data_IF_036516283200
#
_entry.id   IF_036516283200
#
_cell.length_a   1.000
_cell.length_b   1.000
_cell.length_c   1.000
_cell.angle_alpha   90.00
_cell.angle_beta   90.00
_cell.angle_gamma   90.00
#
_symmetry.space_group_name_H-M   'P 1'
#
loop_
_entity.id
_entity.type
_entity.pdbx_description
1 polymer ?
#
# COMPACT_ATOMS: atom_id res chain seq x y z
N UNK A 1 -46.48 11.57 -10.53
CA UNK A 1 -45.91 11.84 -9.03
C UNK A 1 -44.78 10.56 -8.86
N UNK A 2 -44.88 9.84 -9.03
CA UNK A 2 -44.01 8.22 -8.79
C UNK A 2 -42.79 8.27 -9.34
N UNK A 3 -43.04 8.28 -10.48
CA UNK A 3 -42.15 8.14 -11.34
C UNK A 3 -40.67 8.93 -11.58
N UNK A 4 -41.11 10.15 -10.80
CA UNK A 4 -39.95 10.83 -10.78
C UNK A 4 -39.44 11.03 -9.41
N UNK A 5 -39.92 10.49 -8.40
CA UNK A 5 -39.53 9.82 -7.61
C UNK A 5 -38.59 9.23 -7.14
N UNK A 6 -38.77 7.75 -7.84
CA UNK A 6 -38.22 6.64 -8.64
C UNK A 6 -36.67 7.05 -9.31
N UNK A 7 -36.90 7.87 -10.56
CA UNK A 7 -35.64 8.44 -11.08
C UNK A 7 -34.81 9.29 -10.15
N UNK A 8 -35.04 10.48 -9.44
CA UNK A 8 -34.17 10.75 -8.41
C UNK A 8 -33.56 10.03 -7.22
N UNK A 9 -34.51 9.09 -6.90
CA UNK A 9 -33.56 7.88 -6.06
C UNK A 9 -32.46 6.77 -6.80
N UNK A 10 -32.69 6.19 -7.93
CA UNK A 10 -31.56 5.81 -8.59
C UNK A 10 -30.42 6.76 -8.93
N UNK A 11 -30.57 8.42 -9.24
CA UNK A 11 -29.77 9.71 -9.23
C UNK A 11 -28.74 9.30 -8.17
N UNK A 12 -29.35 9.82 -6.98
CA UNK A 12 -29.04 9.79 -5.82
C UNK A 12 -28.15 8.24 -5.57
N UNK A 13 -28.53 6.61 -5.62
CA UNK A 13 -28.04 6.03 -5.46
C UNK A 13 -26.02 5.59 -6.03
N UNK A 14 -26.67 6.13 -7.50
CA UNK A 14 -25.12 6.53 -8.31
C UNK A 14 -24.20 7.56 -7.65
N UNK A 15 -24.79 8.62 -7.18
CA UNK A 15 -23.45 9.24 -6.76
C UNK A 15 -22.89 9.00 -5.40
N UNK A 16 -23.60 7.96 -4.67
CA UNK A 16 -23.25 7.51 -3.49
C UNK A 16 -22.21 6.30 -3.47
N UNK A 17 -22.60 5.62 -4.55
CA UNK A 17 -21.46 4.42 -5.01
C UNK A 17 -20.40 4.62 -5.30
N UNK A 18 -20.35 5.76 -5.83
CA UNK A 18 -19.08 6.33 -6.97
C UNK A 18 -18.08 7.03 -5.81
N UNK A 19 -18.91 7.79 -4.66
CA UNK A 19 -18.16 8.78 -3.52
C UNK A 19 -17.44 7.56 -2.57
N UNK A 20 -18.27 6.49 -2.61
CA UNK A 20 -17.42 5.64 -1.46
C UNK A 20 -16.30 4.69 -2.55
N UNK A 21 -16.52 4.42 -3.70
CA UNK A 21 -15.48 3.69 -4.51
C UNK A 21 -13.93 5.35 -4.85
N UNK A 22 -14.14 6.04 -4.89
CA UNK A 22 -13.30 6.98 -4.42
C UNK A 22 -12.50 7.62 -3.43
N UNK A 23 -13.17 7.14 -2.27
CA UNK A 23 -12.62 6.84 -1.03
C UNK A 23 -12.23 5.87 -0.13
N UNK A 24 -12.47 4.48 -1.48
CA UNK A 24 -11.89 3.56 -0.73
C UNK A 24 -10.50 3.32 -2.00
N UNK A 25 -10.78 3.61 -2.96
CA UNK A 25 -9.43 4.12 -4.04
C UNK A 25 -8.30 5.08 -3.59
N UNK A 26 -8.68 5.95 -2.80
CA UNK A 26 -7.94 7.08 -2.19
C UNK A 26 -7.22 6.75 -0.98
N UNK A 27 -7.99 5.96 0.12
CA UNK A 27 -8.16 5.66 1.14
C UNK A 27 -7.55 3.94 1.80
N UNK A 28 -7.86 3.24 0.72
CA UNK A 28 -8.03 1.67 0.78
C UNK A 28 -6.78 1.25 1.34
N UNK A 29 -5.83 1.63 0.82
CA UNK A 29 -4.29 1.12 1.48
C UNK A 29 -4.46 1.30 2.88
N UNK A 30 -4.58 2.74 3.11
CA UNK A 30 -4.33 2.70 4.77
C UNK A 30 -5.08 2.13 5.64
N UNK A 31 -6.81 1.80 5.52
CA UNK A 31 -7.71 1.52 5.86
C UNK A 31 -7.05 -0.62 6.12
N UNK A 32 -6.53 -0.89 5.08
CA UNK A 32 -5.90 -1.91 5.15
C UNK A 32 -4.80 -2.37 6.19
N UNK A 33 -4.06 -1.16 6.08
CA UNK A 33 -2.85 -1.32 6.71
C UNK A 33 -3.17 -0.51 7.95
N UNK A 34 -4.40 -0.51 8.94
CA UNK A 34 -4.86 -0.23 10.17
C UNK A 34 -5.51 -1.52 10.43
N UNK A 35 -6.14 -2.36 9.20
CA UNK A 35 -6.65 -3.78 9.38
C UNK A 35 -5.62 -4.42 10.04
N UNK A 36 -4.46 -4.66 9.43
CA UNK A 36 -3.22 -5.97 9.48
C UNK A 36 -2.69 -5.12 10.82
N UNK A 37 -2.67 -3.92 11.05
CA UNK A 37 -1.63 -2.98 12.27
C UNK A 37 -2.52 -4.24 13.28
N UNK A 38 -4.16 -3.54 13.57
CA UNK A 38 -5.26 -4.42 14.24
C UNK A 38 -4.57 -5.68 14.68
N UNK A 39 -4.90 -6.53 13.29
CA UNK A 39 -4.93 -7.92 13.60
C UNK A 39 -3.26 -8.60 13.93
N UNK A 40 -2.41 -7.30 13.72
CA UNK A 40 -0.69 -7.82 14.65
C UNK A 40 -1.15 -7.43 15.72
N UNK A 41 -1.57 -6.97 16.41
CA UNK A 41 -1.50 -6.16 17.83
C UNK A 41 -2.22 -7.68 18.40
N UNK A 42 -3.21 -8.29 17.63
CA UNK A 42 -3.91 -8.96 18.74
C UNK A 42 -3.63 -10.17 18.30
N UNK A 43 -3.19 -10.76 17.28
CA UNK A 43 -2.73 -12.16 17.10
C UNK A 43 -1.08 -12.16 17.28
N UNK A 44 -0.57 -10.80 17.48
CA UNK A 44 0.75 -10.87 17.73
C UNK A 44 1.73 -12.19 19.18
N UNK A 45 0.78 -12.50 20.01
CA UNK A 45 1.04 -13.14 21.36
C UNK A 45 1.34 -14.73 20.13
N UNK A 46 0.25 -15.43 19.40
CA UNK A 46 0.08 -16.56 18.97
C UNK A 46 1.37 -16.50 17.90
N UNK A 47 1.10 -15.74 17.13
CA UNK A 47 2.36 -15.57 15.84
C UNK A 47 3.89 -15.46 16.49
N UNK A 48 3.92 -15.09 17.25
CA UNK A 48 5.69 -15.00 17.86
C UNK A 48 5.51 -16.14 18.48
N UNK A 49 4.68 -16.74 19.50
CA UNK A 49 4.82 -18.32 20.01
C UNK A 49 5.30 -18.93 19.11
N UNK A 50 4.47 -19.07 17.61
CA UNK A 50 4.43 -20.08 16.29
C UNK A 50 5.73 -19.56 15.40
N UNK A 51 6.41 -18.61 15.35
CA UNK A 51 7.43 -18.12 15.38
C UNK A 51 8.93 -18.31 15.74
N UNK A 52 8.56 -18.68 17.70
CA UNK A 52 9.69 -19.57 18.19
C UNK A 52 9.84 -20.74 18.05
N UNK A 53 8.62 -21.20 18.07
CA UNK A 53 8.66 -22.71 18.28
C UNK A 53 8.78 -23.71 17.00
N UNK A 54 8.87 -22.55 15.66
CA UNK A 54 9.17 -23.13 13.99
C UNK A 54 10.55 -22.52 14.06
N UNK A 55 11.16 -22.00 14.71
CA UNK A 55 13.08 -21.27 14.92
C UNK A 55 13.20 -20.42 13.74
N UNK A 56 11.96 -19.99 13.47
CA UNK A 56 12.06 -18.84 12.24
C UNK A 56 13.30 -17.44 12.41
N UNK A 57 14.16 -17.29 11.61
CA UNK A 57 14.60 -16.41 11.32
C UNK A 57 14.26 -14.90 11.24
N UNK A 58 13.75 -13.94 12.27
CA UNK A 58 13.35 -13.28 11.99
C UNK A 58 14.14 -11.50 11.29
N UNK A 59 15.59 -11.71 11.80
CA UNK A 59 16.84 -10.77 10.24
C UNK A 59 16.44 -11.43 8.86
N UNK A 60 15.90 -12.49 8.85
CA UNK A 60 16.05 -13.00 7.49
C UNK A 60 14.39 -12.60 6.77
N UNK A 61 13.36 -12.50 7.97
CA UNK A 61 11.45 -12.06 7.67
C UNK A 61 11.96 -10.08 7.03
N UNK A 62 12.54 -9.70 8.36
CA UNK A 62 12.90 -8.15 7.92
C UNK A 62 13.80 -8.17 6.85
N UNK A 63 14.94 -8.50 6.81
CA UNK A 63 15.84 -8.43 5.32
C UNK A 63 15.16 -8.29 4.19
N UNK A 64 14.28 -9.58 3.34
CA UNK A 64 13.37 -9.66 2.82
C UNK A 64 12.32 -9.03 2.38
N UNK A 65 11.78 -8.40 3.53
CA UNK A 65 10.58 -7.46 3.34
C UNK A 65 11.50 -6.08 3.09
N UNK A 66 12.73 -5.65 3.21
CA UNK A 66 13.55 -4.28 3.42
C UNK A 66 14.18 -4.47 1.72
N UNK A 67 14.12 -5.50 1.07
CA UNK A 67 15.01 -6.10 -0.34
C UNK A 67 13.90 -5.44 -0.98
N UNK A 68 12.91 -6.54 -0.64
CA UNK A 68 11.72 -6.04 -1.47
C UNK A 68 11.01 -4.43 -1.91
N UNK A 69 11.15 -3.73 -0.67
CA UNK A 69 10.47 -2.81 -0.39
C UNK A 69 11.48 -1.96 -1.07
N UNK A 70 12.85 -2.02 -1.10
CA UNK A 70 13.91 -1.23 -1.77
C UNK A 70 13.76 -1.37 -3.15
N UNK A 71 13.77 -2.30 -3.79
CA UNK A 71 13.36 -2.52 -5.60
C UNK A 71 12.10 -2.04 -5.81
N UNK A 72 11.23 -2.19 -5.16
CA UNK A 72 9.78 -1.58 -5.31
C UNK A 72 10.20 0.49 -5.50
N UNK A 73 10.53 0.38 -4.25
CA UNK A 73 10.52 1.72 -4.21
C UNK A 73 11.56 2.17 -5.50
N UNK A 74 12.81 1.60 -5.52
CA UNK A 74 13.38 2.27 -6.66
C UNK A 74 12.79 2.31 -7.92
N UNK A 75 12.47 1.29 -8.20
CA UNK A 75 11.14 0.88 -9.45
C UNK A 75 10.37 2.09 -9.84
N UNK A 76 9.79 2.50 -8.36
CA UNK A 76 8.60 3.81 -8.48
C UNK A 76 9.38 5.00 -8.75
N UNK A 77 10.34 4.88 -8.32
CA UNK A 77 11.48 6.13 -8.37
C UNK A 77 11.72 6.64 -9.85
N UNK A 78 12.42 5.75 -10.36
CA UNK A 78 12.64 5.57 -11.82
C UNK A 78 11.71 5.35 -13.23
N UNK A 79 10.40 5.32 -12.64
CA UNK A 79 8.69 5.64 -13.17
C UNK A 79 8.38 6.89 -13.06
N UNK A 80 8.30 7.70 -11.90
CA UNK A 80 8.17 8.71 -11.56
C UNK A 80 9.03 9.99 -12.74
N UNK A 81 10.43 9.47 -12.51
CA UNK A 81 11.31 10.21 -13.01
C UNK A 81 10.66 10.18 -14.58
N UNK A 82 10.77 8.87 -14.92
CA UNK A 82 10.55 9.10 -16.69
C UNK A 82 9.43 9.29 -17.61
N UNK A 83 8.26 9.64 -16.47
CA UNK A 83 6.88 10.32 -16.75
C UNK A 83 7.56 11.61 -16.53
N UNK A 84 8.06 12.04 -15.86
CA UNK A 84 8.33 13.62 -15.51
C UNK A 84 9.63 14.15 -16.80
N UNK A 85 10.08 13.57 -17.04
CA UNK A 85 10.99 13.56 -17.82
C UNK A 85 10.70 13.68 -19.64
N UNK A 86 9.92 12.47 -19.94
CA UNK A 86 10.04 11.45 -21.35
C UNK A 86 9.25 13.04 -21.84
N UNK A 87 9.87 12.67 -23.20
CA UNK A 87 8.16 13.84 -24.19
C UNK A 87 8.28 13.03 -24.94
N UNK A 88 7.54 11.88 -25.14
CA UNK A 88 7.27 10.36 -25.92
C UNK A 88 5.82 10.97 -26.13
N UNK A 89 5.75 11.10 -27.50
CA UNK A 89 4.32 10.92 -28.25
C UNK A 89 3.34 10.40 -27.61
N UNK A 90 3.83 9.21 -27.02
CA UNK A 90 2.91 8.17 -26.88
C UNK A 90 2.11 8.33 -25.15
N UNK A 91 3.06 9.36 -24.21
CA UNK A 91 2.56 9.95 -23.18
C UNK A 91 1.88 11.11 -23.52
N UNK A 92 1.92 12.16 -24.37
CA UNK A 92 1.28 13.13 -24.72
C UNK A 92 -0.10 12.96 -25.43
N UNK A 93 -0.36 11.55 -25.95
CA UNK A 93 -1.25 11.03 -26.32
C UNK A 93 -2.32 10.46 -25.21
N UNK A 94 -2.37 10.59 -24.05
CA UNK A 94 -2.79 9.89 -23.06
C UNK A 94 -3.23 10.88 -21.99
N UNK A 95 -4.43 10.93 -21.23
CA UNK A 95 -5.41 11.34 -20.70
C UNK A 95 -4.74 12.46 -19.84
N UNK A 96 -4.93 13.70 -19.65
CA UNK A 96 -3.51 14.04 -18.70
C UNK A 96 -3.64 13.23 -17.04
N UNK A 97 -5.65 13.43 -17.11
CA UNK A 97 -5.90 12.95 -15.60
C UNK A 97 -5.33 11.39 -15.52
N UNK A 98 -5.24 10.46 -16.45
CA UNK A 98 -4.90 9.10 -15.87
C UNK A 98 -3.22 9.73 -15.60
N UNK A 99 -2.32 10.29 -16.37
CA UNK A 99 -1.11 10.84 -16.33
C UNK A 99 -0.92 11.15 -14.43
N UNK A 100 -1.63 12.01 -14.01
CA UNK A 100 -1.82 12.53 -12.61
C UNK A 100 -2.27 11.97 -11.68
N UNK A 101 -2.94 10.94 -12.27
CA UNK A 101 -3.44 9.86 -11.32
C UNK A 101 -1.90 8.78 -11.08
N UNK A 102 -1.42 8.48 -12.12
CA UNK A 102 -0.71 7.83 -12.01
C UNK A 102 0.55 7.92 -11.20
N UNK A 103 0.70 9.48 -11.63
CA UNK A 103 1.88 10.37 -10.49
C UNK A 103 1.65 10.04 -9.44
N UNK A 104 0.45 10.23 -9.17
CA UNK A 104 0.20 10.76 -7.56
C UNK A 104 0.01 9.42 -6.74
N UNK A 105 -0.25 8.05 -7.32
CA UNK A 105 -0.20 6.80 -6.89
C UNK A 105 1.23 6.21 -7.02
N UNK A 106 1.90 6.40 -7.63
CA UNK A 106 3.53 6.17 -7.50
C UNK A 106 4.03 6.87 -6.84
N UNK A 107 3.61 8.15 -6.38
CA UNK A 107 4.46 9.15 -5.30
C UNK A 107 3.90 8.45 -4.12
N UNK A 108 2.42 8.25 -3.46
CA UNK A 108 2.16 7.79 -2.64
C UNK A 108 2.47 6.39 -2.12
N UNK A 109 3.10 5.61 -3.18
CA UNK A 109 3.61 3.95 -3.02
C UNK A 109 5.17 4.12 -2.56
N UNK A 110 5.50 5.49 -2.94
CA UNK A 110 7.35 5.36 -3.26
C UNK A 110 7.59 6.44 -1.23
N UNK A 111 6.66 6.73 -0.82
CA UNK A 111 6.98 7.53 0.55
C UNK A 111 6.18 6.02 1.22
N UNK A 112 5.12 5.68 1.18
CA UNK A 112 5.06 4.47 2.01
C UNK A 112 6.20 3.43 1.84
N UNK A 113 7.19 3.25 0.65
CA UNK A 113 7.80 2.20 0.43
C UNK A 113 9.11 2.56 1.62
N UNK A 114 9.44 4.29 1.15
CA UNK A 114 10.61 4.29 2.18
C UNK A 114 10.81 4.51 3.59
N UNK A 115 9.19 4.84 3.70
CA UNK A 115 8.80 4.57 5.53
C UNK A 115 8.79 3.18 6.06
N UNK A 116 8.65 2.14 4.88
CA UNK A 116 9.05 0.80 5.24
C UNK A 116 10.82 0.39 5.62
N UNK A 117 11.38 0.53 4.32
CA UNK A 117 12.79 0.84 4.26
C UNK A 117 13.61 1.26 5.86
N UNK A 118 13.01 2.08 6.29
CA UNK A 118 13.47 3.27 7.20
C UNK A 118 13.27 2.54 8.53
N UNK A 119 11.69 1.88 8.72
CA UNK A 119 11.59 0.94 9.57
C UNK A 119 12.16 -0.33 9.98
N UNK A 120 12.32 -1.39 8.50
CA UNK A 120 12.88 -2.22 8.40
C UNK A 120 14.65 -2.54 9.16
N UNK A 121 15.40 -1.05 9.23
CA UNK A 121 16.52 -1.21 9.25
C UNK A 121 16.71 -1.36 10.98
N UNK A 122 15.77 -0.41 11.64
CA UNK A 122 16.28 -0.79 12.99
C UNK A 122 15.64 -1.80 13.81
N UNK A 123 14.60 -2.51 12.56
CA UNK A 123 14.42 -3.99 13.00
C UNK A 123 15.00 -5.43 13.33
N UNK A 124 16.04 -5.33 11.81
CA UNK A 124 17.19 -5.94 11.09
C UNK A 124 18.34 -5.92 12.00
N UNK A 125 18.82 -4.24 12.63
CA UNK A 125 19.61 -4.33 13.64
C UNK A 125 19.48 -5.14 15.14
N UNK A 126 18.53 -4.99 15.75
CA UNK A 126 17.70 -4.79 17.19
C UNK A 126 17.65 -6.19 17.33
N UNK A 127 17.26 -6.92 16.36
CA UNK A 127 16.34 -8.18 16.14
C UNK A 127 15.37 -8.54 17.51
N UNK A 128 14.37 -7.60 17.34
CA UNK A 128 13.75 -8.01 18.64
C UNK A 128 12.95 -9.46 18.49
N UNK A 129 13.81 -9.89 19.94
CA UNK A 129 12.81 -11.12 20.08
C UNK A 129 11.62 -11.30 20.87
N UNK A 130 10.58 -12.24 20.34
CA UNK A 130 9.26 -11.71 20.79
C UNK A 130 9.26 -12.24 22.04
N UNK A 131 10.06 -11.39 23.60
CA UNK A 131 9.64 -12.39 24.73
C UNK A 131 8.66 -11.87 25.41
N UNK A 132 8.22 -11.25 24.67
CA UNK A 132 6.75 -10.38 25.71
C UNK A 132 5.61 -10.03 24.84
N UNK A 133 4.15 -10.81 24.92
CA UNK A 133 2.84 -10.94 24.47
C UNK A 133 2.30 -9.25 24.06
N UNK A 134 2.91 -8.47 24.82
CA UNK A 134 2.25 -7.28 25.26
C UNK A 134 3.48 -5.86 25.29
N UNK A 135 4.71 -6.27 24.66
CA UNK A 135 5.60 -5.36 25.08
C UNK A 135 6.14 -4.44 23.62
N UNK A 136 6.85 -3.02 24.21
CA UNK A 136 7.20 -1.83 23.33
C UNK A 136 7.43 -2.70 21.46
N UNK A 137 8.68 -4.01 22.07
CA UNK A 137 8.72 -4.24 20.34
C UNK A 137 7.82 -5.36 19.66
N UNK A 138 6.33 -5.77 20.23
CA UNK A 138 5.64 -6.39 19.88
C UNK A 138 4.68 -4.88 18.75
N UNK A 139 4.70 -4.07 19.79
CA UNK A 139 3.42 -2.66 18.92
C UNK A 139 4.80 -2.18 17.88
N UNK A 140 6.15 -2.25 17.98
CA UNK A 140 6.93 -1.97 17.09
C UNK A 140 6.65 -2.81 15.55
N UNK A 141 6.32 -4.10 15.46
CA UNK A 141 6.49 -4.94 15.10
C UNK A 141 5.32 -5.17 14.55
N UNK A 142 4.21 -5.09 14.85
CA UNK A 142 2.74 -4.58 14.19
C UNK A 142 2.43 -3.57 13.83
N UNK A 143 3.12 -2.32 14.14
CA UNK A 143 3.22 -1.15 13.29
C UNK A 143 4.10 -1.70 11.87
N UNK A 144 4.64 -2.18 12.27
CA UNK A 144 5.82 -2.14 10.71
C UNK A 144 5.31 -3.44 9.48
N UNK A 145 3.98 -4.21 10.50
CA UNK A 145 3.41 -4.98 9.56
C UNK A 145 2.28 -4.33 8.72
N UNK A 146 1.72 -3.24 9.63
CA UNK A 146 0.63 -2.56 9.21
C UNK A 146 0.84 -1.75 8.41
N UNK A 147 2.23 -1.01 8.31
CA UNK A 147 3.18 0.14 6.99
C UNK A 147 3.76 -0.80 6.18
N UNK A 148 4.17 -2.32 5.91
CA UNK A 148 4.22 -3.24 4.89
C UNK A 148 2.79 -3.78 4.06
N UNK A 149 1.30 -3.75 4.85
CA UNK A 149 0.91 -4.11 4.02
C UNK A 149 0.48 -2.87 3.20
N UNK A 150 0.28 -1.48 4.25
CA UNK A 150 -0.02 0.02 3.33
C UNK A 150 0.36 0.08 2.56
N UNK A 151 2.43 -0.43 2.26
CA UNK A 151 2.91 0.01 1.10
C UNK A 151 2.42 -1.34 -0.13
N UNK A 152 2.18 -2.73 0.45
CA UNK A 152 1.99 -3.91 -0.70
C UNK A 152 0.80 -3.01 -1.68
N UNK A 153 -0.51 -2.66 -0.66
CA UNK A 153 -1.64 -2.36 -1.03
C UNK A 153 -1.40 -0.67 -2.05
N UNK A 154 -0.70 -0.27 -1.53
CA UNK A 154 -0.19 1.41 -2.26
C UNK A 154 0.76 0.97 -3.37
N UNK A 155 1.40 0.19 -3.85
CA UNK A 155 2.33 -0.48 -4.70
C UNK A 155 1.19 -1.40 -5.54
N UNK A 156 0.41 -1.92 -5.09
CA UNK A 156 -0.34 -2.59 -5.69
C UNK A 156 -1.14 -1.75 -7.20
N UNK A 157 -1.46 -0.68 -6.33
CA UNK A 157 -2.68 0.30 -6.43
C UNK A 157 -1.70 1.26 -7.88
N UNK A 158 -0.83 1.29 -7.64
CA UNK A 158 0.16 2.57 -8.69
C UNK A 158 0.17 1.23 -9.76
N UNK A 159 0.58 -0.12 -9.92
CA UNK A 159 1.20 -1.42 -10.98
C UNK A 159 -0.38 -1.39 -11.40
N UNK A 160 -1.75 -1.68 -11.03
CA UNK A 160 -3.07 -1.43 -11.48
C UNK A 160 -3.15 -0.40 -12.61
N UNK A 161 -2.67 1.07 -11.93
CA UNK A 161 -2.63 2.12 -13.16
C UNK A 161 -1.52 1.69 -14.56
N UNK A 162 -0.20 1.25 -13.94
CA UNK A 162 0.76 0.90 -15.01
C UNK A 162 0.12 0.45 -16.24
N UNK A 163 -0.70 -0.88 -15.64
CA UNK A 163 -1.06 -1.75 -16.39
C UNK A 163 -2.66 -1.19 -17.65
N UNK A 164 -2.83 -0.62 -17.23
CA UNK A 164 -4.44 -0.18 -17.47
C UNK A 164 -3.69 1.07 -18.78
N UNK A 165 -2.66 1.68 -18.40
CA UNK A 165 -1.72 2.37 -19.48
C UNK A 165 -1.51 1.22 -20.24
N UNK A 166 -0.38 0.56 -20.05
CA UNK A 166 -0.38 -0.58 -20.99
C UNK A 166 -1.18 -1.44 -22.02
N UNK A 167 -2.05 -1.48 -21.44
CA UNK A 167 -3.62 -2.35 -22.39
C UNK A 167 -3.81 -1.95 -23.15
N UNK A 168 -3.97 -0.48 -23.00
CA UNK A 168 -4.58 0.47 -23.53
C UNK A 168 -6.26 0.40 -24.12
N UNK A 169 -6.87 -0.26 -23.30
CA UNK A 169 -8.14 -0.60 -23.17
C UNK A 169 -8.87 0.77 -23.30
N UNK A 170 -9.56 1.35 -24.26
CA UNK A 170 -9.66 2.68 -24.04
C UNK A 170 -11.50 3.05 -23.61
#
# INVERSE_FOLDING_TARGET
>A
MVLLRMLTMTKKRNSFSKRIRLVFQDFGHVLLGVCTLTAALVLAPYAFKLMIENGWNYAAIYSSVFDVATVFTALLFAFVVYFRTSKSEYLSALPKRLLDQATAFSQRAFWWGMGLILISVPLIVIEPAPVEAFGAFSALVAVWVGIAATAASAFWQASSIFWIIVSGDR
#
